data_IF_383370040657
#
_entry.id   IF_383370040657
#
_cell.length_a   1.000
_cell.length_b   1.000
_cell.length_c   1.000
_cell.angle_alpha   90.00
_cell.angle_beta   90.00
_cell.angle_gamma   90.00
#
_symmetry.space_group_name_H-M   'P 1'
#
loop_
_entity.id
_entity.type
_entity.pdbx_description
1 polymer ?
#
# COMPACT_ATOMS: atom_id res chain seq x y z
N UNK A 1 -56.77 36.29 -47.21
CA UNK A 1 -56.06 34.70 -46.82
C UNK A 1 -54.71 34.36 -47.03
N UNK A 2 -54.50 33.80 -46.13
CA UNK A 2 -52.55 33.54 -45.81
C UNK A 2 -51.54 34.33 -45.48
N UNK A 3 -50.69 34.33 -44.33
CA UNK A 3 -50.11 33.51 -43.49
C UNK A 3 -49.08 34.30 -42.81
N UNK A 4 -49.10 34.36 -41.58
CA UNK A 4 -48.31 35.29 -41.10
C UNK A 4 -47.52 33.97 -40.43
N UNK A 5 -46.48 33.30 -40.48
CA UNK A 5 -45.26 32.33 -39.85
C UNK A 5 -44.56 33.25 -38.96
N UNK A 6 -45.35 32.79 -37.87
CA UNK A 6 -44.34 33.36 -36.29
C UNK A 6 -42.87 33.10 -36.68
N UNK A 7 -41.92 33.32 -35.82
CA UNK A 7 -40.73 32.96 -35.71
C UNK A 7 -41.01 32.51 -34.05
N UNK A 8 -40.94 31.54 -34.03
CA UNK A 8 -40.88 30.30 -32.65
C UNK A 8 -39.81 29.26 -32.24
N UNK A 9 -38.64 30.03 -32.70
CA UNK A 9 -37.57 28.87 -32.57
C UNK A 9 -36.20 29.89 -31.95
N UNK A 10 -36.00 30.87 -31.47
CA UNK A 10 -34.93 31.25 -30.58
C UNK A 10 -34.81 30.75 -28.77
N UNK A 11 -36.19 30.40 -28.71
CA UNK A 11 -36.49 30.85 -26.96
C UNK A 11 -35.83 29.21 -26.25
N UNK A 12 -36.46 28.07 -27.16
CA UNK A 12 -36.47 26.87 -26.94
C UNK A 12 -34.58 26.32 -26.22
N UNK A 13 -34.03 26.89 -27.81
CA UNK A 13 -32.72 26.83 -27.63
C UNK A 13 -31.59 27.19 -26.27
N UNK A 14 -32.11 28.64 -26.09
CA UNK A 14 -31.84 29.25 -25.08
C UNK A 14 -32.00 28.82 -23.48
N UNK A 15 -32.95 28.16 -23.52
CA UNK A 15 -33.55 27.30 -21.76
C UNK A 15 -32.65 26.55 -21.82
N UNK A 16 -32.38 25.44 -22.93
CA UNK A 16 -31.49 23.94 -22.72
C UNK A 16 -30.36 24.18 -22.66
N UNK A 17 -29.80 25.65 -23.00
CA UNK A 17 -28.33 25.78 -22.43
C UNK A 17 -28.16 26.44 -21.16
N UNK A 18 -29.51 27.05 -20.39
CA UNK A 18 -29.01 27.63 -19.07
C UNK A 18 -29.72 26.99 -18.14
N UNK A 19 -30.48 25.50 -18.49
CA UNK A 19 -30.79 24.25 -17.57
C UNK A 19 -29.31 23.54 -17.50
N UNK A 20 -28.86 23.02 -18.73
CA UNK A 20 -27.49 22.50 -18.64
C UNK A 20 -26.01 22.82 -18.06
N UNK A 21 -25.97 24.56 -18.32
CA UNK A 21 -25.29 25.27 -17.30
C UNK A 21 -25.48 25.14 -15.93
N UNK A 22 -26.74 24.62 -15.31
CA UNK A 22 -26.44 24.92 -14.16
C UNK A 22 -26.29 23.63 -13.75
N UNK A 23 -26.43 22.28 -14.61
CA UNK A 23 -26.36 21.22 -13.77
C UNK A 23 -24.85 20.72 -13.58
N UNK A 24 -23.93 21.22 -14.41
CA UNK A 24 -22.64 21.21 -14.86
C UNK A 24 -22.06 22.00 -13.03
N UNK A 25 -22.90 22.89 -13.05
CA UNK A 25 -21.86 23.48 -11.95
C UNK A 25 -22.35 22.98 -10.70
N UNK A 26 -23.50 22.38 -10.27
CA UNK A 26 -24.10 21.75 -9.40
C UNK A 26 -23.57 20.49 -9.09
N UNK A 27 -22.64 19.68 -10.10
CA UNK A 27 -21.82 18.83 -10.42
C UNK A 27 -20.82 19.12 -9.98
N UNK A 28 -20.08 19.85 -10.16
CA UNK A 28 -18.38 20.23 -9.88
C UNK A 28 -18.67 20.86 -8.47
N UNK A 29 -19.30 21.20 -7.84
CA UNK A 29 -19.31 21.66 -6.50
C UNK A 29 -19.66 20.29 -5.76
N UNK A 30 -20.53 19.31 -6.38
CA UNK A 30 -20.63 18.04 -5.27
C UNK A 30 -19.75 17.18 -5.51
N UNK A 31 -19.35 16.80 -6.90
CA UNK A 31 -18.14 16.04 -6.47
C UNK A 31 -16.74 15.71 -5.94
N UNK A 32 -16.83 16.85 -5.09
CA UNK A 32 -15.47 17.54 -4.54
C UNK A 32 -15.16 16.66 -3.63
N UNK A 33 -14.12 15.82 -2.95
CA UNK A 33 -14.27 15.12 -1.67
C UNK A 33 -13.80 13.90 -2.63
N UNK A 34 -13.98 12.99 -1.45
CA UNK A 34 -12.83 11.49 -1.40
C UNK A 34 -14.70 10.39 -1.83
N UNK A 35 -13.87 9.09 -2.35
CA UNK A 35 -14.99 8.48 -3.01
C UNK A 35 -14.40 7.04 -2.84
N UNK A 36 -15.19 5.94 -2.48
CA UNK A 36 -15.05 5.12 -2.54
C UNK A 36 -16.08 4.04 -3.25
N UNK A 37 -15.65 3.35 -3.97
CA UNK A 37 -16.10 2.27 -4.75
C UNK A 37 -17.24 1.35 -3.80
N UNK A 38 -18.56 1.08 -4.18
CA UNK A 38 -18.91 -0.24 -2.88
C UNK A 38 -19.55 -0.95 -4.38
N UNK A 39 -20.26 -1.04 -5.08
CA UNK A 39 -20.54 -1.82 -5.91
C UNK A 39 -21.32 -1.36 -7.53
N UNK A 40 -21.09 -2.80 -8.28
CA UNK A 40 -22.12 -2.51 -9.71
C UNK A 40 -23.47 -2.65 -9.08
N UNK A 41 -24.66 -2.14 -10.17
CA UNK A 41 -25.80 -2.19 -10.07
C UNK A 41 -26.60 -2.36 -11.20
N UNK A 42 -27.29 -3.32 -12.01
CA UNK A 42 -27.84 -3.64 -12.96
C UNK A 42 -29.35 -3.43 -12.71
N UNK A 43 -29.91 -2.68 -13.44
CA UNK A 43 -31.52 -2.07 -13.96
C UNK A 43 -32.43 -3.45 -14.36
N UNK A 44 -31.56 -4.47 -15.43
CA UNK A 44 -32.09 -5.69 -15.59
C UNK A 44 -32.38 -6.41 -14.92
N UNK A 45 -31.35 -6.56 -13.67
CA UNK A 45 -31.63 -7.90 -12.79
C UNK A 45 -31.59 -7.00 -11.05
N UNK A 46 -33.32 -7.05 -10.44
CA UNK A 46 -33.15 -6.94 -9.55
C UNK A 46 -32.40 -6.83 -8.40
N UNK A 47 -31.77 -8.09 -8.54
CA UNK A 47 -30.43 -8.62 -7.66
C UNK A 47 -29.36 -8.05 -7.93
N UNK A 48 -29.14 -7.18 -6.84
CA UNK A 48 -27.08 -6.78 -6.88
C UNK A 48 -26.27 -8.26 -7.28
N UNK A 49 -25.82 -7.68 -8.35
CA UNK A 49 -25.19 -8.32 -8.98
C UNK A 49 -23.60 -9.19 -8.24
N UNK A 50 -23.62 -9.70 -7.17
CA UNK A 50 -22.72 -10.31 -6.71
C UNK A 50 -21.91 -11.52 -7.24
N UNK A 51 -22.19 -11.69 -8.39
CA UNK A 51 -22.23 -12.60 -9.23
C UNK A 51 -20.54 -11.99 -10.07
N UNK A 52 -20.16 -11.51 -10.01
CA UNK A 52 -19.00 -10.31 -11.27
C UNK A 52 -18.31 -9.89 -9.83
N UNK A 53 -17.68 -10.52 -8.82
CA UNK A 53 -16.84 -9.98 -7.84
C UNK A 53 -15.58 -9.28 -9.14
N UNK A 54 -15.79 -8.27 -8.89
CA UNK A 54 -14.27 -7.51 -9.81
C UNK A 54 -12.91 -7.83 -9.33
N UNK A 55 -11.73 -7.96 -10.20
CA UNK A 55 -10.62 -8.78 -9.82
C UNK A 55 -10.33 -7.40 -8.21
N UNK A 56 -9.61 -8.48 -7.14
CA UNK A 56 -9.27 -8.43 -6.31
C UNK A 56 -9.13 -6.62 -5.93
N UNK A 57 -7.98 -6.07 -6.61
CA UNK A 57 -7.80 -4.77 -7.49
C UNK A 57 -9.29 -3.80 -7.50
N UNK A 58 -10.14 -4.08 -7.95
CA UNK A 58 -11.10 -3.56 -8.43
C UNK A 58 -11.94 -3.22 -7.18
N UNK A 59 -12.35 -3.86 -6.08
CA UNK A 59 -12.62 -3.60 -5.00
C UNK A 59 -12.35 -2.35 -4.20
N UNK A 60 -11.04 -2.05 -4.43
CA UNK A 60 -10.60 -1.17 -3.59
C UNK A 60 -10.70 0.22 -4.80
N UNK A 61 -11.14 0.22 -5.70
CA UNK A 61 -11.42 1.54 -6.82
C UNK A 61 -12.24 3.07 -6.07
N UNK A 62 -10.85 3.45 -6.01
CA UNK A 62 -11.22 5.25 -5.32
C UNK A 62 -11.30 6.25 -6.13
N UNK A 63 -11.63 7.86 -6.29
CA UNK A 63 -11.05 8.92 -6.29
C UNK A 63 -10.94 9.90 -5.22
N UNK A 64 -10.37 10.84 -4.97
CA UNK A 64 -10.65 12.22 -5.02
C UNK A 64 -10.33 13.42 -6.09
N UNK A 65 -11.65 13.95 -5.89
CA UNK A 65 -11.84 15.14 -6.59
C UNK A 65 -11.62 16.19 -6.15
N UNK A 66 -10.93 17.22 -6.96
CA UNK A 66 -10.37 18.50 -6.06
C UNK A 66 -10.49 20.05 -6.85
N UNK A 67 -10.84 20.61 -6.52
CA UNK A 67 -11.65 22.09 -6.86
C UNK A 67 -10.78 22.93 -8.41
N UNK A 68 -9.59 22.22 -8.43
CA UNK A 68 -8.72 22.83 -9.71
C UNK A 68 -8.95 21.55 -10.80
N UNK A 69 -9.64 20.73 -11.24
CA UNK A 69 -9.57 19.67 -12.24
C UNK A 69 -8.87 19.01 -11.93
N UNK A 70 -8.11 18.75 -10.98
CA UNK A 70 -7.16 17.59 -10.26
C UNK A 70 -7.82 16.70 -9.76
N UNK A 71 -7.80 14.94 -10.07
CA UNK A 71 -7.92 14.14 -9.21
C UNK A 71 -6.87 13.51 -8.41
N UNK A 72 -7.16 12.53 -7.75
CA UNK A 72 -5.77 11.07 -7.08
C UNK A 72 -7.27 9.99 -7.49
N UNK A 73 -6.21 9.53 -8.57
CA UNK A 73 -7.21 7.72 -8.29
C UNK A 73 -6.35 7.11 -7.60
N UNK A 74 -7.00 6.41 -6.49
CA UNK A 74 -6.52 5.93 -5.23
C UNK A 74 -5.99 4.52 -5.69
N UNK A 75 -6.18 3.65 -6.93
CA UNK A 75 -5.63 2.68 -7.54
C UNK A 75 -4.08 2.82 -7.83
N UNK A 76 -3.79 4.27 -7.83
CA UNK A 76 -2.52 5.22 -8.65
C UNK A 76 -2.56 4.62 -10.33
N UNK A 77 -1.57 5.27 -10.74
CA UNK A 77 -1.24 5.51 -12.23
C UNK A 77 0.23 4.19 -12.33
N UNK A 78 -0.38 3.38 -12.94
CA UNK A 78 0.98 2.61 -13.51
C UNK A 78 1.14 2.57 -14.82
N UNK A 79 3.16 2.25 -15.22
CA UNK A 79 3.21 2.29 -16.65
C UNK A 79 3.94 1.01 -16.20
N UNK A 80 3.36 -0.13 -17.19
CA UNK A 80 4.45 -0.97 -17.65
C UNK A 80 5.43 -1.20 -18.70
N UNK A 81 6.91 -0.99 -18.39
CA UNK A 81 7.91 -1.40 -19.56
C UNK A 81 8.46 -2.81 -19.76
N UNK A 82 8.83 -3.49 -20.51
CA UNK A 82 9.22 -4.85 -20.77
C UNK A 82 10.70 -4.76 -19.63
N UNK A 83 10.62 -6.01 -19.06
CA UNK A 83 12.13 -6.22 -18.17
C UNK A 83 12.37 -7.91 -18.68
N UNK A 84 13.65 -8.00 -18.99
CA UNK A 84 13.74 -9.21 -19.93
C UNK A 84 12.44 -9.73 -20.67
N UNK A 85 13.11 -10.91 -20.88
CA UNK A 85 12.25 -11.71 -22.39
C UNK A 85 10.86 -11.56 -21.89
N UNK A 86 10.25 -11.43 -20.95
CA UNK A 86 8.95 -12.30 -20.71
C UNK A 86 8.39 -11.56 -19.07
N UNK A 87 8.94 -11.00 -18.38
CA UNK A 87 8.37 -10.38 -17.48
C UNK A 87 8.30 -8.43 -17.67
N UNK A 88 7.29 -7.87 -16.92
CA UNK A 88 7.00 -6.88 -17.09
C UNK A 88 7.95 -5.81 -15.50
N UNK A 89 8.20 -4.09 -15.67
CA UNK A 89 8.29 -4.07 -14.24
C UNK A 89 7.31 -2.93 -14.55
N UNK A 90 6.71 -2.72 -13.12
CA UNK A 90 5.82 -1.58 -12.83
C UNK A 90 6.47 -0.30 -12.36
N UNK A 91 6.04 0.76 -12.89
CA UNK A 91 6.65 2.35 -12.68
C UNK A 91 5.48 2.73 -11.80
N UNK A 92 5.30 3.15 -10.79
CA UNK A 92 4.12 4.07 -10.05
C UNK A 92 3.99 5.34 -10.63
N UNK A 93 3.30 6.16 -11.47
CA UNK A 93 3.39 7.18 -11.70
C UNK A 93 2.65 8.26 -10.80
N UNK A 94 2.31 7.71 -9.89
CA UNK A 94 1.27 8.75 -8.65
C UNK A 94 0.22 8.42 -8.60
N UNK A 95 -0.59 9.08 -7.95
CA UNK A 95 -2.38 8.81 -7.87
C UNK A 95 -2.95 10.37 -8.55
N UNK A 96 -2.03 11.23 -8.81
CA UNK A 96 -2.54 12.32 -9.41
C UNK A 96 -2.94 12.51 -11.02
N UNK A 97 -4.17 12.59 -11.38
CA UNK A 97 -4.46 13.08 -12.75
C UNK A 97 -5.38 13.90 -13.27
N UNK A 98 -6.30 14.46 -14.07
CA UNK A 98 -6.97 15.34 -14.66
C UNK A 98 -8.14 14.71 -14.63
N UNK A 99 -9.33 15.76 -14.35
CA UNK A 99 -11.14 15.15 -14.67
C UNK A 99 -11.49 16.50 -14.98
N UNK A 100 -12.65 15.98 -15.62
CA UNK A 100 -13.66 17.60 -16.04
C UNK A 100 -14.94 16.87 -15.90
N UNK A 101 -15.89 17.53 -16.16
CA UNK A 101 -17.42 17.57 -16.24
C UNK A 101 -17.89 18.60 -17.10
N UNK A 102 -18.36 17.40 -17.84
CA UNK A 102 -19.24 18.30 -19.20
C UNK A 102 -20.55 17.34 -19.86
N UNK A 103 -21.22 18.07 -19.87
CA UNK A 103 -22.81 17.75 -20.40
C UNK A 103 -23.41 16.55 -19.66
N UNK A 104 -23.26 16.26 -18.15
CA UNK A 104 -23.58 15.04 -17.67
C UNK A 104 -22.92 14.28 -16.99
N UNK A 105 -21.43 14.21 -18.21
CA UNK A 105 -20.70 13.40 -17.66
C UNK A 105 -18.99 13.64 -16.80
N UNK A 106 -19.09 12.69 -16.34
CA UNK A 106 -17.56 12.50 -15.51
C UNK A 106 -16.34 12.13 -16.42
N UNK A 107 -15.39 12.95 -16.65
CA UNK A 107 -14.42 12.21 -17.55
C UNK A 107 -12.75 12.63 -16.64
N UNK A 108 -12.10 11.49 -16.48
CA UNK A 108 -11.08 11.04 -15.90
C UNK A 108 -9.96 10.54 -16.97
N UNK A 109 -8.85 11.30 -16.99
CA UNK A 109 -7.80 11.32 -17.71
C UNK A 109 -6.89 10.35 -17.20
N UNK A 110 -6.60 9.14 -18.26
CA UNK A 110 -5.82 8.14 -18.06
C UNK A 110 -4.44 8.18 -18.80
N UNK A 111 -2.96 9.06 -18.27
CA UNK A 111 -2.27 9.19 -18.57
C UNK A 111 -1.26 8.01 -19.32
N UNK A 112 -1.43 6.96 -18.97
CA UNK A 112 -1.06 5.43 -19.34
C UNK A 112 -1.55 5.13 -20.80
N UNK A 113 -2.56 5.56 -20.81
CA UNK A 113 -3.33 4.94 -22.15
C UNK A 113 -3.87 6.05 -22.88
N UNK A 114 -3.15 7.63 -22.43
CA UNK A 114 -3.78 9.20 -22.98
C UNK A 114 -4.99 9.11 -23.52
N UNK A 115 -6.03 8.42 -22.54
CA UNK A 115 -7.57 8.38 -22.82
C UNK A 115 -8.02 9.34 -21.79
N UNK A 116 -9.31 10.28 -22.33
CA UNK A 116 -10.43 9.76 -21.30
C UNK A 116 -11.47 8.80 -21.58
N UNK A 117 -11.22 8.66 -20.05
CA UNK A 117 -12.85 7.50 -19.94
C UNK A 117 -13.79 8.45 -18.82
N UNK A 118 -14.94 8.27 -20.11
CA UNK A 118 -16.51 9.11 -19.55
C UNK A 118 -17.31 8.30 -19.00
N UNK A 119 -17.59 8.25 -17.96
CA UNK A 119 -18.88 7.66 -17.36
C UNK A 119 -20.39 8.85 -17.39
N UNK A 120 -21.43 8.80 -17.07
CA UNK A 120 -22.45 9.29 -17.12
C UNK A 120 -22.63 9.75 -16.02
N UNK A 121 -22.86 10.81 -15.31
CA UNK A 121 -23.18 11.12 -13.64
C UNK A 121 -25.28 10.89 -13.78
N UNK A 122 -25.16 9.52 -13.48
CA UNK A 122 -27.13 9.70 -13.17
C UNK A 122 -27.34 10.06 -11.92
N UNK A 123 -26.53 9.92 -10.67
CA UNK A 123 -27.02 10.97 -9.51
C UNK A 123 -25.70 11.30 -8.58
N UNK A 124 -25.85 12.48 -8.19
CA UNK A 124 -25.02 12.91 -6.90
C UNK A 124 -25.70 13.32 -5.84
N UNK A 125 -25.05 13.00 -4.72
CA UNK A 125 -25.82 13.43 -2.89
C UNK A 125 -24.05 14.11 -2.77
N UNK A 126 -24.78 14.49 -1.42
CA UNK A 126 -23.87 15.01 -0.58
C UNK A 126 -22.99 13.74 0.26
N UNK A 127 -23.39 12.31 0.34
CA UNK A 127 -22.74 11.10 0.19
C UNK A 127 -22.75 9.73 -0.87
N UNK A 128 -23.34 10.10 -2.14
CA UNK A 128 -23.65 8.93 -3.25
C UNK A 128 -23.47 9.68 -4.32
N UNK A 129 -22.36 8.60 -4.93
CA UNK A 129 -22.11 9.08 -6.51
C UNK A 129 -22.51 8.11 -7.16
N UNK A 130 -23.45 8.06 -7.98
CA UNK A 130 -23.58 6.78 -9.28
C UNK A 130 -23.83 6.90 -10.34
N UNK A 131 -22.44 6.63 -10.75
CA UNK A 131 -22.10 6.87 -12.47
C UNK A 131 -22.61 5.52 -13.46
N UNK A 132 -23.05 5.44 -14.64
CA UNK A 132 -23.57 4.83 -15.63
C UNK A 132 -22.92 4.45 -16.61
N UNK A 133 -22.58 3.09 -16.30
CA UNK A 133 -21.39 2.84 -17.47
C UNK A 133 -21.79 2.61 -18.66
N UNK A 134 -22.93 1.53 -18.76
CA UNK A 134 -23.91 1.42 -19.65
C UNK A 134 -25.17 1.27 -19.70
N UNK A 135 -26.07 0.99 -20.21
CA UNK A 135 -27.72 1.12 -20.35
C UNK A 135 -27.96 0.66 -19.00
N UNK A 136 -27.64 -0.79 -19.22
CA UNK A 136 -27.95 -1.15 -17.45
C UNK A 136 -26.98 -1.35 -16.14
N UNK A 137 -25.41 -0.64 -16.38
CA UNK A 137 -24.81 -0.89 -15.24
C UNK A 137 -24.51 0.37 -14.91
N UNK A 138 -24.84 0.14 -13.73
CA UNK A 138 -23.88 1.65 -12.98
C UNK A 138 -23.04 0.92 -11.83
N UNK A 139 -22.51 1.95 -11.44
CA UNK A 139 -21.26 1.94 -10.29
C UNK A 139 -21.75 3.22 -8.89
N UNK A 140 -21.38 2.31 -7.84
CA UNK A 140 -22.40 3.45 -6.73
C UNK A 140 -20.60 3.71 -5.82
N UNK A 141 -20.48 4.79 -5.58
CA UNK A 141 -19.47 4.64 -4.94
C UNK A 141 -20.37 5.76 -3.86
N UNK A 142 -19.53 5.64 -2.35
CA UNK A 142 -19.66 6.29 -0.86
C UNK A 142 -18.47 7.06 -0.94
N UNK A 143 -19.22 8.56 -0.19
CA UNK A 143 -18.30 9.86 0.05
C UNK A 143 -17.36 9.13 1.69
N UNK A 144 -16.26 9.45 1.38
CA UNK A 144 -15.44 8.92 2.59
C UNK A 144 -15.54 10.56 3.41
N UNK A 145 -15.64 10.09 4.72
CA UNK A 145 -15.34 11.37 5.98
C UNK A 145 -14.69 9.98 7.26
N UNK A 146 -13.39 11.14 7.28
CA UNK A 146 -12.45 10.12 8.28
C UNK A 146 -12.50 11.35 9.54
N UNK A 147 -12.69 10.74 10.64
CA UNK A 147 -12.06 11.21 11.78
C UNK A 147 -10.41 10.35 12.21
N UNK A 148 -9.46 11.59 12.48
CA UNK A 148 -8.11 11.09 12.12
C UNK A 148 -7.62 12.07 13.97
N UNK A 149 -7.74 10.59 14.73
CA UNK A 149 -6.58 11.27 15.71
C UNK A 149 -5.82 11.84 15.64
N UNK A 150 -5.46 13.27 15.61
CA UNK A 150 -3.35 14.28 15.60
C UNK A 150 -3.15 13.68 16.61
N UNK A 151 -3.18 13.27 17.72
CA UNK A 151 -2.72 12.61 18.78
C UNK A 151 -1.86 10.78 18.42
N UNK A 152 -2.94 10.54 17.91
CA UNK A 152 -2.34 9.06 17.64
C UNK A 152 -0.68 9.42 16.37
N UNK A 153 0.05 8.85 16.64
CA UNK A 153 1.49 9.43 16.16
C UNK A 153 2.35 7.95 16.07
N UNK A 154 3.16 7.70 15.07
CA UNK A 154 3.83 6.56 15.06
C UNK A 154 5.53 7.01 14.93
N UNK A 155 6.40 6.59 15.49
CA UNK A 155 7.92 6.90 15.17
C UNK A 155 8.27 6.43 13.58
N UNK A 156 7.48 5.19 13.37
CA UNK A 156 7.90 4.56 11.95
C UNK A 156 7.09 3.62 11.95
N UNK A 157 7.06 3.71 9.85
CA UNK A 157 5.77 2.74 9.81
C UNK A 157 7.19 2.10 8.72
N UNK A 158 6.80 0.92 8.60
CA UNK A 158 7.51 -0.48 7.38
C UNK A 158 6.29 -0.93 6.80
N UNK A 159 6.83 -0.95 5.87
CA UNK A 159 6.10 -1.90 4.53
C UNK A 159 6.94 -2.78 3.77
N UNK A 160 6.51 -3.89 4.05
CA UNK A 160 7.26 -4.61 3.05
C UNK A 160 6.19 -5.37 1.74
N UNK A 161 6.42 -6.03 0.90
CA UNK A 161 6.27 -7.25 0.05
C UNK A 161 6.96 -8.05 -0.24
N UNK A 162 5.85 -9.13 -0.02
CA UNK A 162 6.05 -10.35 -1.01
C UNK A 162 6.44 -10.69 -2.25
N UNK A 163 6.98 -11.67 -2.88
CA UNK A 163 6.89 -12.22 -4.17
C UNK A 163 5.72 -12.63 -4.30
N UNK A 164 5.13 -12.93 -5.72
CA UNK A 164 3.94 -13.59 -6.00
C UNK A 164 4.18 -14.39 -7.99
N UNK A 165 3.66 -15.33 -8.27
CA UNK A 165 3.92 -16.08 -9.11
C UNK A 165 4.45 -15.12 -10.41
N UNK A 166 4.31 -13.97 -10.32
CA UNK A 166 3.81 -12.64 -11.69
C UNK A 166 4.93 -12.17 -11.11
N UNK A 167 5.49 -10.76 -11.64
CA UNK A 167 6.12 -9.39 -11.07
C UNK A 167 5.66 -8.25 -10.03
N UNK A 168 5.32 -8.92 -8.71
CA UNK A 168 5.54 -8.66 -7.83
C UNK A 168 6.66 -8.00 -7.60
N UNK A 169 6.73 -6.62 -6.79
CA UNK A 169 8.01 -5.94 -6.32
C UNK A 169 8.06 -6.37 -5.13
N UNK A 170 9.39 -7.14 -4.90
CA UNK A 170 10.06 -7.63 -3.36
C UNK A 170 10.51 -6.66 -3.28
N UNK A 171 10.00 -5.63 -2.03
CA UNK A 171 10.32 -4.70 -1.32
C UNK A 171 10.29 -4.42 0.14
N UNK A 172 11.19 -3.97 0.94
CA UNK A 172 11.33 -3.47 2.08
C UNK A 172 11.11 -1.73 2.48
N UNK A 173 10.60 -1.13 3.52
CA UNK A 173 10.67 0.10 3.11
C UNK A 173 10.26 0.32 4.40
N UNK A 174 11.22 0.73 5.19
CA UNK A 174 10.88 2.00 6.82
C UNK A 174 11.22 3.40 6.32
N UNK A 175 9.96 3.79 6.99
CA UNK A 175 10.29 5.43 7.04
C UNK A 175 9.76 5.62 8.80
N UNK A 176 11.29 6.48 9.26
CA UNK A 176 11.23 7.25 10.26
C UNK A 176 10.54 8.60 10.38
N UNK A 177 9.75 8.85 11.54
CA UNK A 177 8.82 10.31 11.74
C UNK A 177 9.73 11.45 11.53
N UNK A 178 11.11 11.31 11.52
CA UNK A 178 11.72 12.07 11.09
C UNK A 178 12.54 12.63 9.71
N UNK A 179 11.69 11.54 8.42
CA UNK A 179 11.73 11.62 7.40
C UNK A 179 13.15 10.78 6.97
N UNK A 180 13.71 10.05 7.62
CA UNK A 180 14.56 8.85 7.54
C UNK A 180 13.92 7.66 6.79
N UNK A 181 14.58 7.32 5.47
CA UNK A 181 13.81 6.24 5.18
C UNK A 181 15.25 5.19 4.61
N UNK A 182 14.73 4.40 5.23
CA UNK A 182 15.82 2.96 4.54
C UNK A 182 14.85 1.86 3.53
N UNK A 183 15.41 1.65 2.46
CA UNK A 183 14.77 0.91 1.33
C UNK A 183 15.90 -0.54 1.25
N UNK A 184 15.02 -1.65 1.20
CA UNK A 184 15.65 -2.96 0.24
C UNK A 184 14.93 -3.28 -0.80
N UNK A 185 15.39 -3.85 -2.03
CA UNK A 185 14.56 -3.84 -3.27
C UNK A 185 15.70 -5.11 -3.86
N UNK A 186 15.13 -6.44 -4.05
CA UNK A 186 15.16 -7.22 -4.19
C UNK A 186 14.59 -7.69 -5.79
N UNK A 187 13.40 -8.74 -6.09
CA UNK A 187 12.95 -8.86 -7.45
C UNK A 187 12.04 -7.81 -7.91
N UNK A 188 11.83 -7.89 -9.38
CA UNK A 188 10.83 -6.77 -10.01
C UNK A 188 10.54 -5.68 -9.56
N UNK A 189 11.98 -4.95 -9.02
CA UNK A 189 11.61 -3.32 -8.49
C UNK A 189 13.02 -2.95 -9.78
N UNK A 190 12.79 -1.40 -9.20
CA UNK A 190 13.91 -0.44 -10.30
C UNK A 190 15.38 -0.52 -9.89
N UNK A 191 15.32 -0.72 -8.58
CA UNK A 191 16.95 -0.80 -7.99
C UNK A 191 16.82 -1.70 -6.83
N UNK A 192 17.72 -2.94 -7.01
CA UNK A 192 17.91 -3.65 -5.48
C UNK A 192 19.16 -3.60 -4.88
N UNK A 193 19.04 -3.84 -3.88
CA UNK A 193 20.02 -3.67 -2.60
C UNK A 193 20.13 -2.31 -1.58
N UNK A 194 20.59 -2.48 -0.58
CA UNK A 194 20.19 -1.56 0.66
C UNK A 194 20.40 -0.38 -0.02
N UNK A 195 19.75 0.37 0.60
CA UNK A 195 19.60 1.87 -0.05
C UNK A 195 19.12 3.02 1.44
N UNK A 196 19.46 4.16 1.61
CA UNK A 196 19.02 5.30 2.51
C UNK A 196 18.63 6.13 1.69
N UNK A 197 17.86 7.24 1.95
CA UNK A 197 17.05 8.37 1.54
C UNK A 197 16.37 8.58 2.26
N UNK A 198 15.84 10.62 1.96
CA UNK A 198 15.10 11.66 3.09
C UNK A 198 14.20 12.16 2.41
N UNK A 199 12.86 11.80 3.27
CA UNK A 199 11.63 12.69 3.03
C UNK A 199 11.30 13.56 3.53
N UNK A 200 10.84 14.99 3.62
CA UNK A 200 10.18 15.99 4.41
C UNK A 200 9.33 15.42 5.49
N UNK A 201 9.33 16.20 6.84
CA UNK A 201 8.53 15.98 8.09
C UNK A 201 6.72 15.84 7.18
N UNK A 202 6.78 16.68 6.40
CA UNK A 202 5.00 16.57 5.74
C UNK A 202 4.40 15.59 4.83
N UNK A 203 5.84 14.93 3.80
CA UNK A 203 5.55 13.88 3.25
C UNK A 203 4.98 12.72 4.09
N UNK A 204 6.28 12.64 5.34
CA UNK A 204 5.53 11.40 6.08
C UNK A 204 4.63 11.74 7.05
N UNK A 205 3.93 12.79 7.41
CA UNK A 205 2.91 12.94 7.53
C UNK A 205 1.52 13.02 6.93
N UNK A 206 1.41 13.09 5.94
CA UNK A 206 0.77 13.04 4.59
C UNK A 206 0.75 11.04 4.75
N UNK A 207 1.76 10.41 4.42
CA UNK A 207 1.30 8.97 4.64
C UNK A 207 0.95 8.28 5.52
N UNK A 208 1.21 9.34 6.87
CA UNK A 208 1.19 8.46 7.92
C UNK A 208 -0.64 8.97 8.27
N UNK A 209 -1.38 10.37 7.89
CA UNK A 209 -2.20 10.01 7.80
C UNK A 209 -3.34 9.41 6.53
N UNK A 210 -2.51 9.18 5.35
CA UNK A 210 -3.26 8.46 4.92
C UNK A 210 -3.63 6.74 5.21
N UNK A 211 -2.50 6.17 6.27
CA UNK A 211 -2.79 5.05 6.91
C UNK A 211 -3.90 5.53 8.54
N UNK A 212 -3.71 6.44 8.78
CA UNK A 212 -5.14 6.74 10.13
C UNK A 212 -6.05 6.67 9.11
N UNK A 213 -6.26 7.51 8.03
CA UNK A 213 -7.65 7.29 7.43
C UNK A 213 -8.34 5.48 7.40
N UNK A 214 -7.56 3.78 7.74
CA UNK A 214 -8.09 3.23 7.75
C UNK A 214 -8.97 2.66 8.91
N UNK A 215 -8.15 3.67 9.83
CA UNK A 215 -8.61 3.46 11.73
C UNK A 215 -7.51 2.37 11.95
N UNK A 216 -6.46 2.15 11.79
CA UNK A 216 -5.48 1.13 12.35
C UNK A 216 -5.62 0.62 13.62
N UNK A 217 -6.19 1.05 14.55
CA UNK A 217 -6.65 -0.24 15.53
C UNK A 217 -7.75 -0.30 15.63
N UNK A 218 -8.61 -0.60 14.74
CA UNK A 218 -9.61 -1.70 14.10
C UNK A 218 -9.62 -2.28 13.06
N UNK A 219 -8.11 -2.18 12.95
CA UNK A 219 -8.18 -3.28 11.49
C UNK A 219 -8.17 -4.76 12.59
N UNK A 220 -8.11 -5.83 11.61
CA UNK A 220 -7.55 -7.14 11.71
C UNK A 220 -6.30 -7.12 11.57
N UNK A 221 -5.78 -8.14 12.27
CA UNK A 221 -3.93 -8.23 12.01
C UNK A 221 -4.01 -9.26 10.84
N UNK A 222 -4.49 -9.96 10.18
CA UNK A 222 -4.69 -10.94 9.19
C UNK A 222 -5.62 -10.55 8.21
N UNK A 223 -5.41 -10.50 6.74
CA UNK A 223 -6.43 -10.52 5.44
C UNK A 223 -5.89 -11.60 4.89
N UNK A 224 -6.60 -12.54 4.48
CA UNK A 224 -6.33 -13.69 3.46
C UNK A 224 -7.55 -13.96 2.52
N UNK A 225 -6.55 -13.63 0.87
CA UNK A 225 -7.61 -14.63 -0.28
C UNK A 225 -7.38 -15.97 0.14
N UNK A 226 -8.77 -16.59 -0.66
CA UNK A 226 -8.93 -17.87 -0.28
C UNK A 226 -8.17 -18.55 -1.67
N UNK A 227 -7.48 -17.77 -2.70
CA UNK A 227 -6.41 -18.20 -3.85
C UNK A 227 -5.07 -18.01 -3.34
N UNK A 228 -4.40 -19.22 -4.63
CA UNK A 228 -2.62 -18.72 -3.97
C UNK A 228 -2.39 -18.17 -4.90
N UNK A 229 -0.63 -18.02 -5.25
CA UNK A 229 0.12 -17.02 -5.70
C UNK A 229 -0.10 -15.50 -5.95
N UNK A 230 -0.71 -15.12 -5.21
CA UNK A 230 -0.53 -13.58 -4.69
C UNK A 230 0.82 -12.97 -3.90
N UNK A 231 0.32 -11.65 -3.75
CA UNK A 231 1.99 -11.24 -2.84
C UNK A 231 0.81 -11.02 -1.41
N UNK A 232 1.52 -10.87 -1.04
CA UNK A 232 1.16 -10.71 0.78
C UNK A 232 1.68 -9.11 1.16
N UNK A 233 1.60 -8.41 1.90
CA UNK A 233 1.87 -6.88 1.85
C UNK A 233 1.66 -6.67 3.63
N UNK A 234 2.78 -6.81 4.25
CA UNK A 234 2.74 -6.74 5.73
C UNK A 234 3.18 -4.93 5.83
N UNK A 235 2.39 -4.49 7.13
CA UNK A 235 2.91 -3.25 7.71
C UNK A 235 2.69 -3.20 8.99
N UNK A 236 3.88 -3.01 9.53
CA UNK A 236 4.08 -2.64 11.03
C UNK A 236 4.27 -1.32 11.51
N UNK A 237 3.70 -0.95 12.37
CA UNK A 237 3.33 0.43 12.89
C UNK A 237 4.20 0.47 14.48
N UNK A 238 4.82 0.97 14.91
CA UNK A 238 6.27 1.25 15.73
C UNK A 238 5.84 2.44 16.43
N UNK A 239 5.79 2.34 17.40
CA UNK A 239 5.76 3.25 18.42
C UNK A 239 5.78 3.37 20.21
N UNK A 240 6.43 4.18 20.42
CA UNK A 240 7.37 4.26 21.68
C UNK A 240 8.65 2.90 21.61
N UNK A 241 9.42 3.12 20.45
CA UNK A 241 10.20 2.26 19.82
C UNK A 241 9.94 0.72 20.14
N UNK A 242 8.83 0.27 19.88
CA UNK A 242 8.21 -0.84 20.11
C UNK A 242 7.25 -1.44 18.90
N UNK A 243 6.61 -2.32 18.62
CA UNK A 243 5.70 -3.16 17.64
C UNK A 243 4.40 -2.63 18.45
N UNK A 244 3.65 -1.53 17.39
CA UNK A 244 1.93 -1.72 18.67
C UNK A 244 1.26 -2.25 17.34
N UNK A 245 1.13 -2.25 16.43
CA UNK A 245 0.49 -3.31 15.53
C UNK A 245 1.49 -3.66 13.75
N UNK A 246 0.65 -4.90 13.71
CA UNK A 246 1.16 -5.41 12.65
C UNK A 246 -0.06 -5.95 11.77
N UNK A 247 0.19 -5.68 10.52
CA UNK A 247 -1.00 -6.11 9.55
C UNK A 247 -0.58 -6.98 8.46
N UNK A 248 -0.72 -8.02 7.86
CA UNK A 248 -0.57 -8.61 7.03
C UNK A 248 -1.85 -8.70 5.88
N UNK A 249 -1.42 -8.36 4.90
CA UNK A 249 -2.16 -8.14 4.00
C UNK A 249 -2.37 -9.59 2.70
N UNK A 250 -2.61 -10.56 2.35
CA UNK A 250 -2.79 -11.65 1.22
C UNK A 250 -3.64 -11.55 0.21
N UNK A 251 -3.39 -11.07 -1.23
CA UNK A 251 -4.10 -10.89 -1.98
C UNK A 251 -4.84 -9.71 -2.11
N UNK A 252 -5.07 -8.74 -1.17
CA UNK A 252 -5.07 -7.63 -0.96
C UNK A 252 -6.74 -7.56 -0.59
N UNK A 253 -7.07 -8.14 0.72
CA UNK A 253 -8.04 -8.00 1.13
C UNK A 253 -8.55 -7.50 2.44
N UNK A 254 -7.63 -6.83 2.69
CA UNK A 254 -7.93 -5.32 3.47
C UNK A 254 -8.75 -4.16 2.82
N UNK A 255 -9.09 -3.99 3.88
CA UNK A 255 -9.86 -2.84 3.62
C UNK A 255 -8.97 -1.43 2.64
N UNK A 256 -9.91 -0.56 1.42
CA UNK A 256 -9.29 -0.17 0.75
C UNK A 256 -8.73 0.72 0.57
N UNK A 257 -8.92 1.75 1.78
CA UNK A 257 -8.40 2.71 2.77
C UNK A 257 -7.31 2.37 3.14
N UNK A 258 -7.02 1.16 3.48
CA UNK A 258 -5.58 0.61 4.21
C UNK A 258 -4.18 0.20 2.75
N UNK A 259 -5.51 -0.08 1.52
CA UNK A 259 -4.92 -0.58 0.30
C UNK A 259 -4.25 0.59 -0.19
N UNK A 260 -4.96 1.46 0.04
CA UNK A 260 -4.64 3.11 -0.80
C UNK A 260 -3.46 3.89 0.02
N UNK A 261 -3.16 3.40 1.28
CA UNK A 261 -1.98 3.38 2.34
C UNK A 261 -1.23 3.16 1.89
N UNK A 262 -0.72 2.03 1.80
CA UNK A 262 0.65 1.17 1.90
C UNK A 262 1.25 0.99 0.37
N UNK A 263 -0.25 0.83 -0.85
CA UNK A 263 0.66 1.03 -2.68
C UNK A 263 1.43 2.62 -2.60
N UNK A 264 1.15 3.32 -2.01
CA UNK A 264 2.47 4.35 -3.04
C UNK A 264 3.65 4.31 -2.19
N UNK A 265 3.10 3.62 -0.95
CA UNK A 265 4.89 3.29 0.05
C UNK A 265 5.77 2.19 -0.66
N UNK A 266 5.19 1.09 -1.31
CA UNK A 266 5.54 -0.05 -1.88
C UNK A 266 6.54 0.47 -3.22
N UNK A 267 6.47 1.89 -3.93
CA UNK A 267 6.83 2.01 -4.49
C UNK A 267 7.82 3.58 -4.67
N UNK A 268 7.59 3.68 -3.34
CA UNK A 268 8.12 5.23 -3.12
C UNK A 268 9.47 5.57 -3.60
N UNK A 269 10.33 4.13 -3.07
CA UNK A 269 11.49 4.23 -3.56
C UNK A 269 11.96 4.73 -5.52
N UNK A 270 11.13 4.92 -6.49
CA UNK A 270 11.21 5.07 -7.38
C UNK A 270 11.43 6.47 -7.56
N UNK A 271 10.44 7.34 -6.59
CA UNK A 271 10.93 8.92 -6.18
C UNK A 271 11.93 9.63 -5.43
N UNK A 272 12.47 8.35 -5.09
CA UNK A 272 13.44 9.14 -3.95
C UNK A 272 15.04 8.81 -4.41
N UNK A 273 15.86 10.31 -3.72
CA UNK A 273 17.32 9.87 -4.15
C UNK A 273 17.81 9.50 -3.22
N UNK A 274 17.93 7.65 -4.02
CA UNK A 274 18.43 6.98 -2.94
C UNK A 274 20.05 6.90 -3.14
N UNK A 275 20.73 6.98 -1.77
CA UNK A 275 21.84 6.42 -1.64
C UNK A 275 22.67 5.33 -1.13
N UNK A 276 23.53 4.67 -1.76
CA UNK A 276 24.08 3.04 -1.19
C UNK A 276 23.79 2.76 0.38
N UNK A 277 23.20 2.29 1.11
CA UNK A 277 23.77 1.77 2.30
C UNK A 277 24.98 0.79 2.41
N UNK A 278 26.17 1.01 3.23
CA UNK A 278 26.90 0.09 3.55
C UNK A 278 27.09 -0.48 4.68
N UNK A 279 26.90 -1.74 4.94
CA UNK A 279 27.02 -2.21 6.22
C UNK A 279 28.20 -3.20 6.44
N UNK A 280 28.65 -3.00 7.86
CA UNK A 280 29.91 -4.21 8.32
C UNK A 280 29.41 -5.38 8.42
N UNK A 281 28.26 -6.08 8.54
CA UNK A 281 27.59 -7.53 8.77
C UNK A 281 27.13 -7.11 6.87
N UNK A 282 27.33 -7.70 5.64
CA UNK A 282 27.04 -7.56 4.36
C UNK A 282 26.23 -8.83 4.40
N UNK A 283 25.69 -9.23 5.81
CA UNK A 283 24.31 -10.37 5.24
C UNK A 283 23.22 -9.66 5.81
N UNK A 284 23.36 -8.49 6.18
CA UNK A 284 21.71 -8.04 6.99
C UNK A 284 21.12 -7.96 5.65
N UNK A 285 21.50 -7.62 4.48
CA UNK A 285 20.37 -6.74 3.69
C UNK A 285 19.96 -8.40 3.13
N UNK A 286 20.58 -9.19 2.97
CA UNK A 286 20.18 -10.63 2.33
C UNK A 286 19.19 -11.37 3.21
N UNK A 287 19.70 -11.30 4.52
CA UNK A 287 18.99 -11.99 5.45
C UNK A 287 17.09 -11.57 5.74
N UNK A 288 16.64 -10.40 5.84
CA UNK A 288 15.40 -9.90 5.87
C UNK A 288 15.05 -10.00 4.33
N UNK A 289 15.40 -10.37 3.04
CA UNK A 289 14.61 -10.45 1.87
C UNK A 289 13.23 -11.47 2.34
N UNK A 290 13.31 -12.52 3.43
CA UNK A 290 12.32 -13.16 3.73
C UNK A 290 11.79 -12.56 5.37
N UNK A 291 10.45 -13.34 5.18
CA UNK A 291 10.03 -13.84 7.10
C UNK A 291 11.14 -14.58 7.41
N UNK A 292 11.64 -14.19 8.94
CA UNK A 292 12.32 -14.61 9.75
C UNK A 292 11.56 -15.65 11.18
N UNK A 293 12.16 -16.59 11.65
CA UNK A 293 12.04 -17.31 12.28
C UNK A 293 12.59 -17.63 13.80
N UNK A 294 12.36 -17.47 15.08
CA UNK A 294 12.82 -17.53 16.12
C UNK A 294 12.88 -19.04 16.68
N UNK A 295 13.80 -19.60 16.35
CA UNK A 295 13.42 -20.89 17.06
C UNK A 295 14.68 -21.69 17.63
N UNK A 296 13.29 -22.49 18.68
CA UNK A 296 14.10 -22.76 19.85
C UNK A 296 14.52 -24.88 19.35
N UNK A 297 14.41 -25.39 20.45
CA UNK A 297 14.55 -26.96 20.26
C UNK A 297 13.08 -27.23 20.16
N UNK A 298 12.31 -27.01 20.76
CA UNK A 298 10.73 -27.13 20.72
C UNK A 298 9.51 -26.08 20.13
N UNK A 299 9.89 -24.98 20.06
CA UNK A 299 9.16 -24.02 19.78
C UNK A 299 9.86 -22.97 18.68
N UNK A 300 9.04 -22.45 18.25
CA UNK A 300 9.05 -21.36 17.08
C UNK A 300 8.50 -20.28 16.85
N UNK A 301 8.93 -18.84 16.85
CA UNK A 301 8.23 -17.87 16.67
C UNK A 301 8.58 -16.70 14.87
N UNK A 302 7.41 -16.93 14.26
CA UNK A 302 6.79 -16.48 13.24
C UNK A 302 7.12 -14.95 13.16
N UNK A 303 8.16 -14.37 12.35
CA UNK A 303 8.11 -12.61 12.47
C UNK A 303 7.39 -12.49 11.03
N UNK A 304 6.41 -11.56 10.78
CA UNK A 304 6.09 -10.79 9.33
C UNK A 304 7.36 -10.06 8.81
N UNK A 305 7.19 -10.55 7.12
CA UNK A 305 8.42 -9.70 6.73
C UNK A 305 9.10 -8.37 7.21
N UNK A 306 7.65 -7.35 7.64
CA UNK A 306 7.36 -6.07 7.98
C UNK A 306 8.42 -6.11 9.68
N UNK A 307 8.02 -6.89 10.26
CA UNK A 307 8.79 -7.21 11.56
C UNK A 307 10.52 -7.67 11.28
N UNK A 308 10.45 -8.74 10.58
CA UNK A 308 11.53 -9.16 9.93
C UNK A 308 12.65 -7.92 9.59
N UNK A 309 11.99 -6.93 8.47
CA UNK A 309 12.96 -6.16 8.09
C UNK A 309 12.95 -5.04 9.44
N UNK A 310 12.23 -4.66 10.37
CA UNK A 310 11.71 -3.92 11.67
C UNK A 310 13.92 -4.30 12.36
N UNK A 311 13.88 -5.62 13.20
CA UNK A 311 14.14 -5.77 13.17
C UNK A 311 15.82 -5.74 12.67
N UNK A 312 16.32 -5.88 11.19
CA UNK A 312 16.94 -6.14 10.16
C UNK A 312 17.04 -4.57 10.65
N UNK A 313 16.60 -3.26 10.52
CA UNK A 313 16.66 -1.91 10.97
C UNK A 313 17.18 -1.62 12.23
N UNK A 314 17.04 -2.01 13.37
CA UNK A 314 17.90 -2.18 14.36
C UNK A 314 18.73 -2.82 14.77
N UNK A 315 19.58 -4.22 13.84
CA UNK A 315 20.45 -4.26 13.62
C UNK A 315 21.67 -3.83 13.09
N UNK A 316 21.07 -2.71 12.01
CA UNK A 316 21.70 -1.49 11.26
C UNK A 316 22.25 -0.65 12.11
N UNK A 317 21.73 -0.37 13.50
CA UNK A 317 21.97 0.78 14.20
C UNK A 317 23.08 -0.03 15.41
N UNK A 318 23.11 -1.26 15.83
CA UNK A 318 23.68 -1.81 16.55
C UNK A 318 25.23 -1.91 16.71
N UNK A 319 25.70 -2.60 17.59
CA UNK A 319 26.93 -2.18 18.30
C UNK A 319 27.52 -3.25 17.66
N UNK A 320 28.75 -4.00 16.96
CA UNK A 320 29.96 -4.56 16.77
C UNK A 320 30.02 -4.67 18.16
N UNK A 321 30.12 -6.21 18.83
CA UNK A 321 30.67 -6.65 20.44
C UNK A 321 31.67 -8.02 19.94
N UNK A 322 32.34 -8.13 21.22
CA UNK A 322 32.71 -9.57 21.75
C UNK A 322 32.20 -10.12 23.33
N UNK A 323 31.16 -9.23 23.06
CA UNK A 323 30.51 -10.27 24.25
C UNK A 323 29.77 -11.65 24.19
N UNK A 324 30.20 -12.35 25.11
CA UNK A 324 29.52 -13.92 25.20
C UNK A 324 28.37 -13.97 25.83
N UNK A 325 27.80 -14.78 24.98
CA UNK A 325 26.48 -14.82 25.72
C UNK A 325 25.87 -15.99 25.39
N UNK A 326 24.74 -16.60 26.00
CA UNK A 326 24.06 -18.21 25.62
C UNK A 326 23.27 -18.11 24.75
N UNK A 327 23.53 -18.41 23.56
CA UNK A 327 21.79 -18.57 22.47
C UNK A 327 20.88 -19.46 23.14
N UNK A 328 20.08 -18.49 22.59
CA UNK A 328 18.27 -18.97 23.29
C UNK A 328 18.02 -19.32 21.95
N UNK A 329 17.93 -18.78 21.11
CA UNK A 329 17.16 -19.02 19.53
C UNK A 329 18.24 -18.58 18.23
N UNK A 330 18.29 -19.59 17.52
CA UNK A 330 18.80 -20.04 16.33
C UNK A 330 17.51 -19.31 14.88
N UNK A 331 17.81 -18.24 14.58
CA UNK A 331 17.45 -17.86 13.27
C UNK A 331 18.09 -18.43 12.09
N UNK A 332 17.38 -19.27 10.97
CA UNK A 332 17.94 -19.86 9.39
C UNK A 332 17.75 -18.91 8.46
N UNK A 333 18.55 -18.66 7.65
CA UNK A 333 18.33 -17.98 6.52
C UNK A 333 18.84 -18.51 5.41
N UNK A 334 18.69 -17.87 4.14
CA UNK A 334 19.72 -18.27 2.76
C UNK A 334 20.19 -17.72 2.57
N UNK A 335 21.31 -17.52 2.02
CA UNK A 335 22.38 -16.85 1.06
C UNK A 335 23.10 -17.43 -0.04
N UNK A 336 22.08 -17.18 -1.10
CA UNK A 336 21.89 -18.14 -2.19
C UNK A 336 21.30 -19.32 -2.05
N UNK A 337 22.47 -20.27 -2.45
CA UNK A 337 22.12 -21.94 -2.10
C UNK A 337 22.58 -22.15 -0.81
N UNK A 338 23.01 -21.19 0.12
CA UNK A 338 24.16 -22.11 1.24
C UNK A 338 22.73 -21.29 2.52
N UNK A 339 22.68 -22.50 3.53
CA UNK A 339 21.84 -21.89 5.05
C UNK A 339 22.68 -21.47 5.56
N UNK A 340 22.26 -20.65 6.00
CA UNK A 340 23.36 -19.85 7.34
C UNK A 340 22.33 -19.79 8.71
N UNK A 341 22.42 -19.77 9.74
CA UNK A 341 22.64 -19.68 11.31
C UNK A 341 22.46 -17.98 11.41
N UNK A 342 22.06 -17.25 12.25
CA UNK A 342 22.14 -16.86 13.48
C UNK A 342 21.96 -16.68 15.14
N UNK A 343 22.89 -16.93 15.78
CA UNK A 343 22.44 -17.27 17.01
C UNK A 343 22.20 -16.04 18.40
N UNK A 344 20.90 -16.13 18.56
CA UNK A 344 20.71 -15.46 19.60
C UNK A 344 20.17 -15.25 20.67
N UNK A 345 20.51 -14.30 22.66
CA UNK A 345 19.32 -14.62 22.72
C UNK A 345 18.27 -13.29 23.35
N UNK A 346 18.40 -13.15 21.88
CA UNK A 346 17.04 -11.62 21.70
C UNK A 346 17.56 -10.41 21.95
N UNK A 347 18.82 -10.20 22.12
CA UNK A 347 19.87 -9.01 22.50
C UNK A 347 21.05 -9.38 21.41
N UNK A 348 21.62 -10.14 21.79
CA UNK A 348 23.09 -10.05 21.09
C UNK A 348 22.59 -11.24 19.37
N UNK A 349 23.26 -10.72 18.35
CA UNK A 349 22.75 -11.66 17.36
C UNK A 349 24.33 -12.14 16.51
N UNK A 350 24.40 -13.24 16.40
CA UNK A 350 26.13 -13.49 16.41
C UNK A 350 25.68 -14.49 14.43
N UNK A 351 25.87 -13.47 13.74
CA UNK A 351 26.48 -13.87 12.12
C UNK A 351 27.69 -14.67 11.88
N UNK A 352 27.54 -15.91 11.33
CA UNK A 352 28.66 -16.60 11.07
C UNK A 352 28.76 -17.20 9.75
N UNK A 353 29.60 -15.94 9.20
CA UNK A 353 30.51 -16.38 7.58
C UNK A 353 31.90 -17.06 7.29
N UNK A 354 31.95 -17.80 6.79
CA UNK A 354 33.15 -18.03 6.03
C UNK A 354 34.95 -18.15 7.04
N UNK A 355 33.90 -18.56 8.27
CA UNK A 355 35.42 -18.73 9.42
C UNK A 355 35.44 -17.44 10.72
N UNK A 356 34.45 -16.58 10.23
CA UNK A 356 34.30 -15.34 10.87
C UNK A 356 32.79 -15.40 11.83
N UNK A 357 32.88 -14.70 12.71
CA UNK A 357 31.93 -14.70 13.33
C UNK A 357 31.77 -13.14 13.67
N UNK A 358 30.56 -12.63 13.90
CA UNK A 358 30.44 -11.43 13.99
C UNK A 358 29.40 -10.61 14.97
N UNK A 359 29.10 -10.61 15.80
CA UNK A 359 28.04 -10.36 17.29
C UNK A 359 28.01 -9.11 16.93
N UNK A 360 26.08 -8.39 16.97
CA UNK A 360 25.86 -7.20 17.17
C UNK A 360 24.97 -7.10 18.28
N UNK A 361 25.15 -5.92 19.14
CA UNK A 361 24.54 -5.72 20.28
C UNK A 361 23.41 -4.71 19.72
N UNK A 362 22.12 -5.11 20.26
CA UNK A 362 20.77 -4.35 20.09
C UNK A 362 21.08 -2.94 21.27
N UNK A 363 21.24 -3.76 22.48
CA UNK A 363 21.29 -3.08 23.79
C UNK A 363 20.19 -3.19 24.85
N UNK A 364 18.97 -3.94 23.99
CA UNK A 364 17.86 -4.35 24.41
C UNK A 364 17.53 -5.94 24.10
N UNK A 365 16.67 -6.34 24.62
CA UNK A 365 16.03 -7.61 24.00
C UNK A 365 14.46 -7.31 22.99
N UNK A 366 14.54 -7.63 21.82
CA UNK A 366 14.33 -7.21 20.79
C UNK A 366 12.27 -8.11 20.67
N UNK A 367 13.19 -9.15 21.12
CA UNK A 367 11.56 -10.40 21.61
C UNK A 367 10.90 -9.43 23.15
N UNK A 368 11.58 -9.69 23.69
CA UNK A 368 10.82 -8.90 24.79
C UNK A 368 10.23 -7.85 24.98
N UNK A 369 11.16 -6.49 23.83
CA UNK A 369 10.52 -5.44 24.10
C UNK A 369 9.44 -4.73 23.04
N UNK A 370 8.91 -6.04 22.06
CA UNK A 370 7.80 -6.26 21.20
C UNK A 370 6.72 -7.45 21.56
N UNK A 371 7.04 -7.61 22.83
CA UNK A 371 6.06 -8.86 23.50
C UNK A 371 6.37 -9.88 22.12
N UNK A 372 7.03 -10.56 21.75
CA UNK A 372 6.77 -11.52 20.63
C UNK A 372 7.48 -12.83 21.79
N UNK A 373 7.18 -12.92 22.41
CA UNK A 373 7.71 -13.84 23.73
C UNK A 373 6.20 -14.98 23.50
N UNK A 374 5.11 -14.30 23.43
CA UNK A 374 3.43 -14.81 23.77
C UNK A 374 3.03 -15.23 21.83
N UNK A 375 4.37 -15.12 21.18
CA UNK A 375 3.78 -15.72 19.81
C UNK A 375 4.65 -17.48 19.27
N UNK A 376 5.44 -17.88 20.42
CA UNK A 376 5.89 -18.93 19.92
C UNK A 376 5.38 -20.32 20.39
N UNK A 377 5.23 -21.06 19.29
CA UNK A 377 4.19 -22.40 19.43
C UNK A 377 5.26 -23.55 19.11
N UNK A 378 4.40 -24.42 19.60
CA UNK A 378 5.20 -26.08 19.59
C UNK A 378 5.94 -25.96 17.90
N UNK A 379 7.11 -26.58 17.56
CA UNK A 379 7.00 -27.07 16.05
C UNK A 379 5.98 -28.00 16.11
N UNK A 380 5.26 -27.99 14.56
CA UNK A 380 4.42 -29.23 14.16
C UNK A 380 5.47 -30.11 13.87
N UNK A 381 5.54 -31.14 13.52
CA UNK A 381 6.01 -32.65 12.96
C UNK A 381 6.29 -32.08 11.66
N UNK A 382 5.74 -31.35 10.55
CA UNK A 382 6.42 -30.83 9.76
C UNK A 382 6.42 -29.47 9.33
N UNK A 383 7.35 -28.38 10.49
CA UNK A 383 8.19 -27.75 9.83
C UNK A 383 9.30 -27.84 9.51
#
# INVERSE_FOLDING_TARGET
MKRFHLFLLPLLATWFFLCKKNNDTEFKKQILGEWKFVKYCDSTKQKDMLLLLPPPEHRAQGFEFLNNGLCNNKLGIFIYKKYKKEDNLRYYGGEKTRYKIEDDSLEVYYPETKKWRSDKIYSITKDTLVLKISDSLYTKYARLRYMIDPKERYDKIIVSSSGCYGSCPITNISISNNGSVIYNGFNYTTKNGLYTSKISGRQYLEMENNFKKAGISKLENDYQATHTDDQTITVTFIKNNRIYKTISDYGSESPAEFQWAYRPVIFLHQHLNLKGLKTEVPEIPQTFKWELEFETATKVCYLTKSESFFLGTELLKGNLTNVKFAPKYTIEYWDGDKKQNIFTDGRCFTFTTKNKSKTIDLGYNFLEQNNLLQKFKNKKKID
#
